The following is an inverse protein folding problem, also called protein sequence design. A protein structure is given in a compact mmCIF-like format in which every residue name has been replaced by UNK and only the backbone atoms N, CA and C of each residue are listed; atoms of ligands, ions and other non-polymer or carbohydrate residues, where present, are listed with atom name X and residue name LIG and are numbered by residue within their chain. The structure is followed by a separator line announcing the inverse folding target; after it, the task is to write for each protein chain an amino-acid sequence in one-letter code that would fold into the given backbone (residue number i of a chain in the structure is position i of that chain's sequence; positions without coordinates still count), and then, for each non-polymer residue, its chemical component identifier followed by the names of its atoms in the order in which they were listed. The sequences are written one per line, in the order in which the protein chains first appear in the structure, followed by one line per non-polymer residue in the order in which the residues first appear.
data_IF_870629751032
#
_entry.id   IF_870629751032
#
_cell.length_a   1.000
_cell.length_b   1.000
_cell.length_c   1.000
_cell.angle_alpha   90.00
_cell.angle_beta   90.00
_cell.angle_gamma   90.00
#
_symmetry.space_group_name_H-M   'P 1'
#
loop_
_entity.id
_entity.type
_entity.pdbx_description
1 polymer ?
#
# COMPACT_ATOMS: atom_id res chain seq x y z
N UNK A 1 8.84 -0.89 10.31
CA UNK A 1 8.07 -1.71 10.99
C UNK A 1 7.70 -3.10 9.24
N UNK A 2 7.30 -4.66 9.79
CA UNK A 2 6.68 -5.06 9.57
C UNK A 2 4.98 -5.19 9.08
N UNK A 3 4.21 -5.67 8.16
CA UNK A 3 2.93 -4.97 7.88
C UNK A 3 2.41 -5.91 8.96
N UNK A 4 2.80 -7.30 9.92
CA UNK A 4 2.50 -8.06 10.94
C UNK A 4 2.51 -7.52 12.09
N UNK A 5 3.87 -6.62 12.23
CA UNK A 5 4.06 -5.43 13.41
C UNK A 5 3.07 -4.62 13.75
N UNK A 6 2.54 -3.77 12.23
CA UNK A 6 1.26 -2.93 12.03
C UNK A 6 0.14 -3.24 12.27
N UNK A 7 -0.68 -4.55 12.10
CA UNK A 7 -1.68 -5.79 12.38
C UNK A 7 -1.88 -6.07 13.68
N UNK A 8 -0.47 -6.18 14.65
CA UNK A 8 -0.86 -6.51 16.12
C UNK A 8 -0.72 -5.43 16.36
N UNK A 9 -0.42 -4.02 16.17
CA UNK A 9 -0.41 -2.61 17.18
C UNK A 9 -1.94 -2.28 16.74
N UNK A 10 -2.35 -2.33 15.54
CA UNK A 10 -4.12 -1.90 15.74
C UNK A 10 -4.65 -2.81 15.91
N UNK A 11 -4.79 -3.92 16.25
CA UNK A 11 -5.65 -4.81 17.10
C UNK A 11 -5.36 -4.25 18.94
N UNK A 12 -4.21 -4.39 19.46
CA UNK A 12 -3.67 -3.69 20.47
C UNK A 12 -4.24 -2.49 21.04
N UNK A 13 -4.47 -1.30 19.68
CA UNK A 13 -5.26 -0.39 20.19
C UNK A 13 -6.77 -0.42 19.78
N UNK A 14 -7.41 -1.44 19.07
CA UNK A 14 -8.89 -1.74 19.17
C UNK A 14 -8.97 -2.23 20.31
N UNK A 15 -8.13 -3.46 21.03
CA UNK A 15 -8.59 -3.47 22.43
C UNK A 15 -8.86 -2.44 23.70
N UNK A 16 -7.92 -1.72 23.54
CA UNK A 16 -7.51 -0.34 24.50
C UNK A 16 -8.81 0.45 24.16
N UNK A 17 -9.24 0.07 23.33
CA UNK A 17 -10.50 1.35 22.59
C UNK A 17 -11.62 0.27 23.21
N UNK A 18 -11.84 -0.73 23.55
CA UNK A 18 -13.05 -1.66 23.69
C UNK A 18 -12.84 -1.85 25.18
N UNK A 19 -11.71 -1.58 25.93
CA UNK A 19 -11.80 -1.72 27.27
C UNK A 19 -12.42 -0.19 28.16
N UNK A 20 -13.05 0.71 27.20
CA UNK A 20 -13.36 1.94 27.73
C UNK A 20 -12.86 3.11 28.61
N UNK A 21 -11.60 2.13 29.63
CA UNK A 21 -11.15 3.21 30.29
C UNK A 21 -10.01 4.40 30.03
N UNK A 22 -10.68 4.48 28.59
CA UNK A 22 -9.49 5.72 28.08
C UNK A 22 -10.41 7.32 28.30
N UNK A 23 -9.49 8.18 28.66
CA UNK A 23 -9.70 9.61 28.41
C UNK A 23 -10.19 9.84 26.86
N UNK A 24 -11.39 10.87 27.16
CA UNK A 24 -11.10 11.75 26.05
C UNK A 24 -9.96 11.83 24.77
N UNK A 25 -9.02 12.40 25.53
CA UNK A 25 -7.94 12.71 24.88
C UNK A 25 -7.11 11.69 24.50
N UNK A 26 -7.17 10.69 25.14
CA UNK A 26 -6.46 9.06 24.84
C UNK A 26 -7.13 8.30 23.69
N UNK A 27 -8.52 8.42 23.94
CA UNK A 27 -9.55 7.80 22.57
C UNK A 27 -8.88 8.32 21.58
N UNK A 28 -8.99 9.91 21.57
CA UNK A 28 -8.89 10.62 20.47
C UNK A 28 -7.23 10.25 19.48
N UNK A 29 -6.24 10.01 20.41
CA UNK A 29 -4.80 9.99 20.11
C UNK A 29 -4.82 8.65 19.79
N UNK A 30 -5.63 7.91 20.27
CA UNK A 30 -5.48 6.15 19.70
C UNK A 30 -6.38 6.05 18.77
N UNK A 31 -7.26 6.79 17.91
CA UNK A 31 -8.38 6.50 16.75
C UNK A 31 -7.23 7.66 15.73
N UNK A 32 -6.21 8.28 16.34
CA UNK A 32 -5.39 8.97 14.94
C UNK A 32 -4.16 8.12 14.67
N UNK A 33 -3.43 7.45 15.76
CA UNK A 33 -2.70 6.45 15.46
C UNK A 33 -3.38 5.36 14.72
N UNK A 34 -4.21 4.90 14.91
CA UNK A 34 -5.33 3.29 14.21
C UNK A 34 -5.50 4.01 13.06
N UNK A 35 -5.97 4.86 12.85
CA UNK A 35 -5.48 5.70 11.46
C UNK A 35 -4.64 5.55 10.02
N UNK A 36 -3.33 6.40 11.20
CA UNK A 36 -2.39 6.22 10.14
C UNK A 36 -1.68 4.92 10.40
N UNK A 37 -2.00 3.81 11.19
CA UNK A 37 -1.54 2.32 11.35
C UNK A 37 -2.61 1.77 9.72
N UNK A 38 -3.22 2.13 9.83
CA UNK A 38 -4.53 1.40 8.38
C UNK A 38 -4.15 1.75 6.96
N UNK A 39 -3.69 3.09 7.02
CA UNK A 39 -2.94 3.64 5.57
C UNK A 39 -1.95 3.01 5.57
N UNK A 40 -0.81 3.17 6.40
CA UNK A 40 0.47 2.38 6.44
C UNK A 40 0.53 0.97 6.14
N UNK A 41 -0.27 0.24 6.52
CA UNK A 41 -0.71 -1.26 6.14
C UNK A 41 -0.88 -1.38 4.39
N UNK A 42 -2.29 -0.40 3.89
CA UNK A 42 -2.80 -0.50 2.55
C UNK A 42 -1.40 0.16 1.87
N UNK A 43 -0.57 1.15 2.06
CA UNK A 43 0.53 1.59 1.29
C UNK A 43 1.35 0.40 1.21
N UNK A 44 1.50 -0.88 1.86
CA UNK A 44 2.41 -2.16 2.17
C UNK A 44 1.78 -2.95 1.41
N UNK A 45 0.63 -3.11 1.36
CA UNK A 45 -0.02 -4.20 0.61
C UNK A 45 -0.03 -3.65 -1.36
N UNK A 46 -0.29 -2.28 -1.08
CA UNK A 46 -0.04 -1.60 -2.67
C UNK A 46 1.13 -2.11 -3.34
N UNK A 47 2.16 -1.43 -2.50
CA UNK A 47 3.53 -1.75 -2.91
C UNK A 47 3.67 -3.43 -2.98
N UNK A 48 3.51 -4.39 -2.42
CA UNK A 48 3.34 -5.75 -2.91
C UNK A 48 2.87 -6.34 -4.14
N UNK A 49 1.34 -5.58 -3.98
CA UNK A 49 0.82 -5.40 -5.16
C UNK A 49 1.41 -5.46 -6.59
N UNK A 50 1.90 -4.61 -6.66
CA UNK A 50 2.84 -3.59 -7.80
C UNK A 50 3.77 -4.57 -8.46
N UNK A 51 4.63 -4.96 -7.41
CA UNK A 51 5.67 -5.93 -7.18
C UNK A 51 5.18 -6.98 -7.72
N UNK A 52 4.16 -7.66 -7.76
CA UNK A 52 3.40 -9.02 -8.59
C UNK A 52 3.32 -8.46 -9.80
N UNK A 53 2.84 -7.70 -9.63
CA UNK A 53 2.43 -7.27 -11.47
C UNK A 53 3.46 -6.96 -12.62
N UNK A 54 4.29 -6.36 -11.66
CA UNK A 54 6.07 -6.21 -12.40
C UNK A 54 6.42 -7.43 -12.59
N UNK A 55 6.38 -8.48 -11.99
CA UNK A 55 7.24 -9.84 -12.04
C UNK A 55 6.25 -10.52 -12.70
N UNK A 56 5.10 -10.63 -13.11
CA UNK A 56 4.10 -11.12 -13.41
C UNK A 56 4.39 -10.88 -15.21
N UNK A 57 4.56 -9.45 -15.51
CA UNK A 57 4.66 -8.53 -16.37
C UNK A 57 6.09 -9.51 -17.29
N UNK A 58 7.11 -9.22 -16.66
CA UNK A 58 8.29 -9.35 -16.65
C UNK A 58 8.59 -11.03 -17.15
N UNK A 59 7.58 -12.10 -16.42
CA UNK A 59 7.88 -13.44 -16.64
C UNK A 59 6.61 -13.77 -17.91
N UNK A 60 5.87 -12.87 -18.50
CA UNK A 60 5.45 -13.07 -19.60
C UNK A 60 6.25 -12.37 -20.77
N UNK A 61 7.25 -11.80 -20.64
CA UNK A 61 8.05 -11.31 -21.67
C UNK A 61 7.45 -10.45 -23.03
N UNK A 62 5.94 -9.54 -22.31
CA UNK A 62 5.59 -8.69 -23.61
C UNK A 62 6.74 -7.69 -23.02
N UNK A 63 8.00 -7.33 -24.25
CA UNK A 63 8.33 -6.25 -24.36
C UNK A 63 7.25 -5.62 -25.65
N UNK A 64 6.58 -5.09 -25.48
CA UNK A 64 5.70 -3.56 -25.61
C UNK A 64 7.15 -2.44 -26.75
N UNK A 65 7.03 -3.36 -28.09
CA UNK A 65 8.16 -2.93 -29.08
C UNK A 65 7.15 -2.00 -29.28
N UNK A 66 7.41 -0.79 -29.40
CA UNK A 66 6.63 0.44 -30.20
C UNK A 66 7.61 0.20 -31.69
N UNK A 67 6.57 -0.04 -32.60
CA UNK A 67 7.43 0.36 -33.81
C UNK A 67 7.74 1.37 -34.15
N UNK A 68 9.06 1.53 -34.57
CA UNK A 68 9.87 2.59 -34.80
C UNK A 68 9.71 3.05 -36.28
N UNK A 69 8.65 3.98 -35.89
CA UNK A 69 8.43 5.06 -36.87
C UNK A 69 9.55 5.55 -37.35
N UNK A 70 10.71 5.73 -38.75
CA UNK A 70 11.62 6.06 -39.46
C UNK A 70 11.28 7.24 -39.56
N UNK A 71 11.92 8.42 -38.82
CA UNK A 71 11.90 10.02 -39.68
C UNK A 71 11.81 10.32 -40.98
N UNK A 72 12.57 9.17 -42.00
CA UNK A 72 11.96 9.46 -43.50
C UNK A 72 10.48 9.26 -43.92
N UNK A 73 9.81 8.74 -42.89
CA UNK A 73 8.31 9.17 -43.36
C UNK A 73 7.57 10.20 -43.37
N UNK A 74 7.97 11.28 -43.44
CA UNK A 74 7.74 12.59 -44.30
C UNK A 74 7.04 12.27 -45.95
N UNK A 75 6.43 11.76 -46.37
CA UNK A 75 5.27 12.52 -47.34
C UNK A 75 5.45 11.85 -48.66
N UNK A 76 4.28 11.78 -49.42
CA UNK A 76 3.49 12.65 -49.52
C UNK A 76 1.85 12.83 -48.84
#
# INVERSE_FOLDING_TARGET
MTYEQQLQQLETLIKQLENGDLSLDQTLAAYEQGVALIRACQQQLEQAEQRIQLLAHDANGEETLVPFVDPGDGQP
#
